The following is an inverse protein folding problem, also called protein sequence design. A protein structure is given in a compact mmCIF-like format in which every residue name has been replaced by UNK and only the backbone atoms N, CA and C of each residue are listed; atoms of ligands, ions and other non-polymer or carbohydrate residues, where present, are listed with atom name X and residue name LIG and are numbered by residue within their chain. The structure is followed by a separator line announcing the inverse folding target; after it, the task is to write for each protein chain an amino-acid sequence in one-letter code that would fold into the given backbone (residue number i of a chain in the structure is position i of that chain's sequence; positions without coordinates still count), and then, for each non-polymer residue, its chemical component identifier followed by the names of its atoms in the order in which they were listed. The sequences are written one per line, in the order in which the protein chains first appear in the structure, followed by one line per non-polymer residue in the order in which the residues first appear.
data_IF_774223012534
#
_entry.id   IF_774223012534
#
_cell.length_a   1.000
_cell.length_b   1.000
_cell.length_c   1.000
_cell.angle_alpha   90.00
_cell.angle_beta   90.00
_cell.angle_gamma   90.00
#
_symmetry.space_group_name_H-M   'P 1'
#
loop_
_entity.id
_entity.type
_entity.pdbx_description
1 polymer ?
#
# COMPACT_ATOMS: atom_id res chain seq x y z
N UNK A 1 3.34 10.57 -5.19
CA UNK A 1 3.64 9.84 -3.66
C UNK A 1 3.72 11.48 -3.00
N UNK A 2 4.29 12.43 -3.29
CA UNK A 2 5.06 13.60 -2.83
C UNK A 2 3.67 14.52 -2.45
N UNK A 3 2.75 14.21 -3.08
CA UNK A 3 1.59 15.14 -2.69
C UNK A 3 0.41 14.42 -1.25
N UNK A 4 1.01 13.05 -1.18
CA UNK A 4 -0.22 12.37 -0.20
C UNK A 4 0.44 11.71 0.88
N UNK A 5 1.66 11.36 1.10
CA UNK A 5 2.69 11.06 2.09
C UNK A 5 3.50 12.01 2.80
N UNK A 6 3.66 12.99 1.67
CA UNK A 6 4.99 14.27 1.84
C UNK A 6 6.39 12.95 1.83
N UNK A 7 6.29 11.84 1.46
CA UNK A 7 7.70 10.85 1.71
C UNK A 7 8.09 10.67 0.32
N UNK A 8 9.37 10.75 0.12
CA UNK A 8 10.01 10.20 -0.96
C UNK A 8 9.52 8.68 -2.06
N UNK A 9 8.82 8.07 -0.85
CA UNK A 9 8.43 6.82 -0.93
C UNK A 9 7.26 6.27 -0.59
N UNK A 10 6.60 5.43 -0.86
CA UNK A 10 5.41 4.96 0.12
C UNK A 10 5.77 2.99 -0.30
N UNK A 11 5.61 2.28 0.91
CA UNK A 11 5.62 0.82 1.38
C UNK A 11 3.92 0.39 1.16
N UNK A 12 3.88 -0.37 0.43
CA UNK A 12 2.49 -1.14 0.38
C UNK A 12 2.67 -2.16 -0.32
N UNK A 13 2.07 -3.30 0.24
CA UNK A 13 1.44 -4.67 -0.40
C UNK A 13 0.02 -4.60 -0.85
N UNK A 14 0.17 -5.72 -2.09
CA UNK A 14 -1.08 -5.66 -3.15
C UNK A 14 -1.77 -6.82 -2.75
N UNK A 15 -2.71 -6.55 -2.36
CA UNK A 15 -4.10 -7.80 -1.65
C UNK A 15 -5.12 -7.89 -2.86
N UNK A 16 -5.63 -9.21 -2.81
CA UNK A 16 -6.73 -9.04 -3.78
C UNK A 16 -8.14 -8.52 -2.80
N UNK A 17 -9.15 -7.78 -3.82
CA UNK A 17 -9.97 -6.87 -3.15
C UNK A 17 -11.07 -7.77 -2.35
N UNK A 18 -11.39 -8.79 -2.91
CA UNK A 18 -12.26 -9.83 -1.91
C UNK A 18 -12.02 -10.61 -0.43
N UNK A 19 -10.09 -10.50 -0.41
CA UNK A 19 -9.72 -11.28 0.91
C UNK A 19 -9.23 -9.24 1.74
N UNK A 20 -10.41 -8.19 1.13
CA UNK A 20 -9.23 -6.87 2.25
C UNK A 20 -11.20 -6.80 2.56
N UNK A 21 -10.93 -6.62 3.90
CA UNK A 21 -12.37 -5.76 4.60
C UNK A 21 -12.59 -4.56 5.64
N UNK A 22 -13.24 -3.69 5.69
CA UNK A 22 -12.98 -2.26 6.55
C UNK A 22 -13.34 -3.12 7.52
N UNK A 23 -13.15 -3.64 9.26
CA UNK A 23 -13.40 -4.37 9.85
C UNK A 23 -13.80 -3.07 11.33
N UNK A 24 -13.64 -1.80 10.95
CA UNK A 24 -13.90 -0.55 11.99
C UNK A 24 -13.48 0.67 11.35
N UNK A 25 -14.00 1.57 12.24
CA UNK A 25 -12.91 3.30 11.88
C UNK A 25 -13.94 3.69 10.46
N UNK A 26 -13.75 5.19 10.54
CA UNK A 26 -14.34 5.63 9.29
C UNK A 26 -13.66 6.56 8.21
N UNK A 27 -13.39 6.46 7.16
CA UNK A 27 -12.34 6.80 6.32
C UNK A 27 -13.33 8.14 5.47
N UNK A 28 -12.53 8.99 5.20
CA UNK A 28 -12.23 10.21 4.24
C UNK A 28 -11.92 9.74 3.03
N UNK A 29 -12.15 9.53 2.09
CA UNK A 29 -11.80 9.34 0.58
C UNK A 29 -11.16 10.53 -0.02
N UNK A 30 -10.09 10.89 -0.86
CA UNK A 30 -9.45 11.63 -1.68
C UNK A 30 -9.15 11.05 -3.24
N UNK A 31 -9.71 11.30 -4.02
CA UNK A 31 -9.54 10.79 -5.38
C UNK A 31 -8.89 11.56 -6.59
N UNK A 32 -8.09 11.33 -7.06
CA UNK A 32 -7.42 11.63 -8.11
C UNK A 32 -7.45 11.05 -9.50
N UNK A 33 -6.72 11.81 -10.88
CA UNK A 33 -6.52 11.09 -12.16
C UNK A 33 -5.00 10.12 -12.06
N UNK A 34 -4.68 9.10 -12.14
CA UNK A 34 -3.60 8.71 -12.37
C UNK A 34 -2.92 8.70 -13.53
N UNK A 35 -1.78 8.77 -13.68
CA UNK A 35 -1.16 8.93 -15.09
C UNK A 35 -1.69 8.63 -16.65
N UNK A 36 -2.52 7.21 -15.93
CA UNK A 36 -3.46 6.61 -16.93
C UNK A 36 -4.96 7.36 -17.38
N UNK A 37 -5.25 7.97 -16.67
CA UNK A 37 -6.81 8.42 -16.58
C UNK A 37 -7.09 8.10 -15.85
N UNK A 38 -6.87 6.85 -15.03
CA UNK A 38 -7.80 6.17 -14.39
C UNK A 38 -7.92 6.87 -13.26
N UNK A 39 -8.56 6.97 -12.39
CA UNK A 39 -9.08 7.44 -10.95
C UNK A 39 -8.21 6.53 -10.28
N UNK A 40 -7.41 7.01 -8.61
CA UNK A 40 -6.90 6.22 -8.12
C UNK A 40 -7.71 7.24 -6.72
N UNK A 41 -8.30 6.16 -5.63
CA UNK A 41 -9.10 6.55 -4.24
C UNK A 41 -7.59 6.50 -3.14
N UNK A 42 -7.59 6.77 -2.09
CA UNK A 42 -6.84 7.18 -1.14
C UNK A 42 -7.83 7.50 0.24
N UNK A 43 -8.36 6.58 0.42
CA UNK A 43 -9.16 6.47 2.04
C UNK A 43 -8.29 6.53 3.14
N UNK A 44 -8.48 7.50 3.78
CA UNK A 44 -7.67 8.14 5.38
C UNK A 44 -8.65 7.70 6.21
N UNK A 45 -7.97 7.70 7.34
CA UNK A 45 -8.42 7.57 8.93
C UNK A 45 -9.34 9.05 8.82
N UNK A 46 -10.69 9.21 8.73
CA UNK A 46 -11.11 10.35 9.49
C UNK A 46 -10.84 10.88 10.84
N UNK A 47 -10.27 10.24 11.55
CA UNK A 47 -9.98 10.86 13.07
C UNK A 47 -8.18 11.42 12.51
N UNK A 48 -7.11 10.37 12.43
CA UNK A 48 -5.87 11.08 12.56
C UNK A 48 -5.24 11.39 11.11
N UNK A 49 -6.17 11.21 9.78
CA UNK A 49 -5.78 11.68 8.23
C UNK A 49 -4.90 10.47 7.83
N UNK A 50 -4.50 9.49 8.97
CA UNK A 50 -3.75 8.06 7.68
C UNK A 50 -3.92 7.94 6.83
N UNK A 51 -3.29 7.50 5.83
CA UNK A 51 -3.46 6.77 4.56
C UNK A 51 -3.29 5.34 4.79
N UNK A 52 -4.66 4.72 4.49
CA UNK A 52 -4.75 3.25 4.90
C UNK A 52 -4.27 2.34 3.83
N UNK A 53 -5.04 2.52 2.79
CA UNK A 53 -4.95 1.55 1.62
C UNK A 53 -5.31 2.42 0.19
N UNK A 54 -5.64 2.49 -1.18
CA UNK A 54 -4.88 2.87 -2.11
C UNK A 54 -5.83 1.89 -3.13
N UNK A 55 -7.15 2.46 -3.70
CA UNK A 55 -7.88 1.97 -5.16
C UNK A 55 -7.40 2.28 -6.26
N UNK A 56 -7.44 1.56 -7.61
CA UNK A 56 -7.13 2.14 -8.88
C UNK A 56 -8.54 1.43 -9.84
N UNK A 57 -8.92 2.11 -10.10
CA UNK A 57 -9.85 1.66 -11.13
C UNK A 57 -8.93 1.39 -12.52
N UNK A 58 -7.86 1.08 -12.76
CA UNK A 58 -7.13 -0.02 -13.68
C UNK A 58 -6.71 -1.21 -13.07
N UNK A 59 -6.83 -1.34 -12.11
CA UNK A 59 -6.89 -2.72 -11.23
C UNK A 59 -7.72 -3.05 -10.01
N UNK A 60 -9.30 -2.71 -10.17
CA UNK A 60 -10.38 -2.74 -9.25
C UNK A 60 -10.22 -4.25 -8.50
N UNK A 61 -9.57 -5.20 -9.01
CA UNK A 61 -9.59 -6.61 -7.88
C UNK A 61 -8.93 -6.64 -6.68
N UNK A 62 -7.95 -5.23 -7.01
CA UNK A 62 -6.94 -5.22 -6.08
C UNK A 62 -6.83 -4.08 -4.78
N UNK A 63 -6.15 -3.86 -4.06
CA UNK A 63 -5.92 -2.99 -3.06
C UNK A 63 -4.78 -2.78 -2.49
N UNK A 64 -4.04 -1.57 -2.63
CA UNK A 64 -2.75 -1.57 -2.04
C UNK A 64 -2.68 -1.07 -0.92
N UNK A 65 -2.42 -1.54 0.60
CA UNK A 65 -2.32 -1.60 1.55
C UNK A 65 -1.22 -1.20 1.74
N UNK A 66 -1.16 -0.27 2.72
CA UNK A 66 0.04 0.71 3.44
C UNK A 66 0.66 0.22 4.75
N UNK A 67 2.20 -0.33 4.13
CA UNK A 67 2.93 -0.77 5.25
C UNK A 67 2.96 -0.91 6.63
N UNK A 68 3.07 0.84 6.82
CA UNK A 68 3.21 2.01 7.55
C UNK A 68 2.20 1.92 8.67
N UNK A 69 0.91 1.22 8.48
CA UNK A 69 -0.15 1.33 8.75
C UNK A 69 -0.51 -0.31 9.52
N UNK A 70 0.22 -1.32 9.51
CA UNK A 70 0.60 -2.27 10.36
C UNK A 70 1.46 -2.42 10.95
N UNK A 71 0.89 -3.35 12.29
CA UNK A 71 1.88 -3.62 13.26
C UNK A 71 2.87 -4.72 13.08
N UNK A 72 2.88 -5.75 12.52
CA UNK A 72 3.69 -6.25 11.59
C UNK A 72 3.94 -6.41 10.36
N UNK A 73 4.57 -5.33 9.47
CA UNK A 73 4.79 -6.05 8.04
C UNK A 73 5.84 -6.45 7.32
N UNK A 74 5.38 -7.54 6.25
CA UNK A 74 6.59 -7.99 5.84
C UNK A 74 7.60 -7.44 5.32
N UNK A 75 8.47 -7.50 5.37
CA UNK A 75 9.64 -6.54 4.82
C UNK A 75 10.18 -6.85 3.34
N UNK A 76 10.35 -6.43 2.01
CA UNK A 76 11.05 -6.77 0.85
C UNK A 76 11.96 -5.95 0.77
N UNK A 77 13.34 -6.90 0.75
CA UNK A 77 14.52 -5.99 0.72
C UNK A 77 14.83 -5.88 -0.59
N UNK A 78 15.18 -6.66 -1.29
CA UNK A 78 15.10 -6.01 -2.81
C UNK A 78 14.54 -4.80 -3.51
N UNK A 79 14.01 -4.64 -2.89
CA UNK A 79 12.87 -3.48 -3.64
C UNK A 79 13.16 -2.21 -2.95
N UNK A 80 14.06 -1.84 -1.82
CA UNK A 80 14.27 -1.08 -0.42
C UNK A 80 15.68 -0.12 -1.31
N UNK A 81 15.19 1.35 -0.93
CA UNK A 81 16.14 1.88 -1.70
C UNK A 81 17.79 1.82 -0.50
N UNK A 82 18.70 2.29 -0.93
CA UNK A 82 19.95 2.18 -0.18
C UNK A 82 20.12 2.83 1.31
N UNK A 83 19.42 3.80 1.16
CA UNK A 83 19.37 4.52 2.37
C UNK A 83 18.60 4.67 3.54
N UNK A 84 17.36 3.22 3.09
CA UNK A 84 16.33 2.63 4.17
C UNK A 84 17.24 1.80 5.30
N UNK A 85 17.39 2.63 6.40
CA UNK A 85 17.62 1.39 7.76
C UNK A 85 16.20 0.82 7.98
N UNK A 86 16.88 -0.61 8.02
CA UNK A 86 15.35 -1.62 8.43
C UNK A 86 15.63 -1.50 9.89
N UNK A 87 14.53 -2.21 10.63
CA UNK A 87 14.74 -2.81 12.13
C UNK A 87 15.55 -4.02 12.10
N UNK A 88 16.44 -4.87 12.11
CA UNK A 88 17.08 -6.43 12.48
C UNK A 88 15.75 -7.02 12.49
N UNK A 89 14.90 -6.88 13.61
CA UNK A 89 13.88 -7.94 14.04
C UNK A 89 12.78 -8.33 13.16
N UNK A 90 12.57 -7.28 11.95
CA UNK A 90 11.70 -7.60 11.22
C UNK A 90 11.63 -8.69 10.23
N UNK A 91 10.58 -9.85 9.42
CA UNK A 91 10.79 -10.47 9.37
C UNK A 91 11.60 -10.23 7.30
N UNK A 92 12.61 -10.45 6.86
CA UNK A 92 12.82 -9.85 5.80
C UNK A 92 12.77 -11.01 4.66
N UNK A 93 12.12 -11.02 3.67
CA UNK A 93 12.03 -11.52 2.67
C UNK A 93 13.22 -10.81 1.39
N UNK A 94 13.93 -11.73 0.64
CA UNK A 94 14.44 -11.34 -0.44
C UNK A 94 13.53 -10.53 -1.41
N UNK A 95 12.29 -11.34 -1.82
CA UNK A 95 11.32 -10.52 -2.87
C UNK A 95 10.27 -11.19 -2.73
N UNK A 96 9.11 -10.86 -2.73
CA UNK A 96 7.54 -11.48 -3.33
C UNK A 96 7.83 -12.91 -4.30
N UNK A 97 7.50 -13.81 -3.41
CA UNK A 97 7.15 -15.14 -4.28
C UNK A 97 6.77 -14.82 -5.85
N UNK A 98 7.36 -16.04 -6.49
CA UNK A 98 7.02 -15.67 -8.25
C UNK A 98 5.27 -15.69 -8.87
N UNK A 99 5.01 -17.16 -7.83
CA UNK A 99 3.33 -17.27 -8.13
C UNK A 99 2.57 -15.97 -7.24
N UNK A 100 3.19 -15.75 -6.49
CA UNK A 100 1.79 -14.71 -5.86
C UNK A 100 1.78 -13.47 -6.28
N UNK A 101 3.57 -13.17 -6.96
CA UNK A 101 3.34 -11.70 -7.90
C UNK A 101 3.06 -12.03 -9.53
N UNK A 102 2.90 -12.99 -9.63
CA UNK A 102 2.07 -13.65 -11.04
C UNK A 102 0.65 -13.48 -11.05
N UNK A 103 0.29 -14.07 -9.83
CA UNK A 103 -1.66 -13.33 -9.49
C UNK A 103 -1.36 -11.86 -9.07
N UNK A 104 -1.18 -11.22 -9.54
CA UNK A 104 -0.92 -9.81 -9.55
C UNK A 104 -0.43 -9.06 -10.53
N UNK A 105 -0.21 -10.02 -11.49
CA UNK A 105 -0.20 -9.27 -13.14
C UNK A 105 -2.12 -9.12 -13.73
#
# INVERSE_FOLDING_TARGET
MQKLSGAPFTTAFTVKADAFQVLSGKMRTFERNGEGGHKVRTPRCSGCGTWVWAEHDARPDFRAVLAPTLDDPPAYVSQMSPWVALDPELTQFQRMPEEERASLR
#
